data_IF_325129397494
#
_entry.id   IF_325129397494
#
_cell.length_a   1.000
_cell.length_b   1.000
_cell.length_c   1.000
_cell.angle_alpha   90.00
_cell.angle_beta   90.00
_cell.angle_gamma   90.00
#
_symmetry.space_group_name_H-M   'P 1'
#
loop_
_entity.id
_entity.type
_entity.pdbx_description
1 polymer ?
#
# COMPACT_ATOMS: atom_id res chain seq x y z
N UNK A 1 -6.62 -4.40 2.31
CA UNK A 1 -7.23 -2.90 2.27
C UNK A 1 -8.55 -2.70 2.72
N UNK A 2 -8.81 -1.97 3.60
CA UNK A 2 -10.26 -1.48 4.02
C UNK A 2 -10.61 -0.22 3.14
N UNK A 3 -11.73 -0.26 2.29
CA UNK A 3 -12.60 0.70 1.93
C UNK A 3 -12.95 1.82 2.79
N UNK A 4 -12.52 3.58 2.72
CA UNK A 4 -12.29 4.25 3.76
C UNK A 4 -13.65 5.25 2.89
N UNK A 5 -14.54 5.59 3.99
CA UNK A 5 -15.51 6.72 2.76
C UNK A 5 -14.61 8.10 2.66
N UNK A 6 -13.06 8.15 3.26
CA UNK A 6 -12.66 9.26 2.41
C UNK A 6 -12.17 9.36 1.00
N UNK A 7 -12.18 10.62 0.41
CA UNK A 7 -12.28 10.63 -1.06
C UNK A 7 -10.94 11.96 -1.25
N UNK A 8 -10.14 12.00 -2.20
CA UNK A 8 -9.61 13.00 -2.52
C UNK A 8 -9.89 13.49 -3.68
N UNK A 9 -9.69 14.60 -4.28
CA UNK A 9 -10.16 15.86 -5.53
C UNK A 9 -9.05 16.00 -5.88
N UNK A 10 -8.99 15.64 -7.28
CA UNK A 10 -8.00 15.82 -8.35
C UNK A 10 -8.88 16.59 -9.27
N UNK A 11 -8.29 17.90 -9.40
CA UNK A 11 -9.17 19.28 -10.33
C UNK A 11 -7.65 19.35 -11.55
N UNK A 12 -8.41 18.77 -12.72
CA UNK A 12 -7.58 18.69 -14.29
C UNK A 12 -8.24 19.59 -15.14
N UNK A 13 -7.60 20.81 -15.89
CA UNK A 13 -8.25 21.35 -16.69
C UNK A 13 -9.83 22.22 -16.23
N UNK A 14 -10.15 22.43 -14.63
CA UNK A 14 -11.37 23.22 -14.69
C UNK A 14 -12.55 21.88 -14.22
N UNK A 15 -11.89 20.53 -14.48
CA UNK A 15 -13.08 19.55 -14.53
C UNK A 15 -12.35 18.91 -12.69
N UNK A 16 -13.55 18.59 -11.61
CA UNK A 16 -13.36 17.60 -10.36
C UNK A 16 -13.49 16.06 -10.85
N UNK A 17 -12.41 15.03 -9.92
CA UNK A 17 -12.65 13.87 -10.08
C UNK A 17 -12.54 13.36 -8.62
N UNK A 18 -13.30 12.53 -8.10
CA UNK A 18 -13.06 11.98 -7.00
C UNK A 18 -12.17 10.32 -6.97
N UNK A 19 -11.56 10.86 -6.28
CA UNK A 19 -10.50 9.37 -6.18
C UNK A 19 -11.06 8.81 -5.11
N UNK A 20 -11.14 7.74 -4.53
CA UNK A 20 -11.43 7.35 -3.58
C UNK A 20 -9.97 6.95 -2.46
N UNK A 21 -10.30 7.07 -1.28
CA UNK A 21 -9.13 6.67 -0.63
C UNK A 21 -8.96 5.11 0.11
N UNK A 22 -7.84 4.49 0.21
CA UNK A 22 -8.13 3.25 0.84
C UNK A 22 -6.64 3.32 1.71
N UNK A 23 -7.63 2.48 3.07
CA UNK A 23 -6.65 2.43 4.37
C UNK A 23 -5.87 1.31 4.72
N UNK A 24 -4.58 1.20 4.53
CA UNK A 24 -4.33 -0.08 4.97
C UNK A 24 -4.12 -0.55 6.95
N UNK A 25 -3.94 -1.43 7.20
CA UNK A 25 -3.69 -1.64 8.43
C UNK A 25 -2.76 -1.01 8.95
N UNK A 26 -1.19 -0.95 7.92
CA UNK A 26 -0.23 -0.32 8.37
C UNK A 26 0.12 0.20 7.40
N UNK A 27 0.99 1.22 7.17
CA UNK A 27 1.64 2.00 6.53
C UNK A 27 0.30 3.24 5.59
N UNK A 28 0.84 4.18 4.69
CA UNK A 28 0.14 4.84 4.44
C UNK A 28 -1.46 4.60 3.68
N UNK A 29 -1.91 6.11 3.73
CA UNK A 29 -3.41 6.04 2.54
C UNK A 29 -3.00 5.69 1.46
N UNK A 30 -4.06 5.20 0.45
CA UNK A 30 -3.78 4.80 -1.05
C UNK A 30 -4.73 5.57 -1.79
N UNK A 31 -4.34 6.43 -2.90
CA UNK A 31 -5.32 6.96 -3.95
C UNK A 31 -5.70 5.68 -5.23
N UNK A 32 -6.85 5.16 -4.79
CA UNK A 32 -7.46 4.51 -5.80
C UNK A 32 -7.60 4.94 -7.77
N UNK A 33 -6.70 5.14 -8.20
CA UNK A 33 -6.23 5.42 -9.40
C UNK A 33 -7.21 4.33 -10.82
N UNK A 34 -7.73 3.18 -10.38
CA UNK A 34 -8.28 2.32 -10.92
C UNK A 34 -9.00 2.79 -12.50
N UNK A 35 -10.00 3.72 -12.41
CA UNK A 35 -10.36 4.82 -13.17
C UNK A 35 -10.05 5.97 -13.58
N UNK A 36 -9.14 6.35 -13.30
CA UNK A 36 -8.39 7.66 -13.85
C UNK A 36 -8.48 8.05 -15.37
N UNK A 37 -7.89 6.78 -16.01
CA UNK A 37 -7.96 7.01 -17.56
C UNK A 37 -8.77 6.97 -18.15
N UNK A 38 -10.34 6.33 -18.00
CA UNK A 38 -11.56 6.70 -18.33
C UNK A 38 -12.31 7.24 -18.14
N UNK A 39 -12.17 8.22 -16.73
CA UNK A 39 -12.90 9.26 -16.37
C UNK A 39 -12.36 10.31 -16.81
N UNK A 40 -11.02 10.27 -16.52
CA UNK A 40 -10.15 11.88 -17.06
C UNK A 40 -9.33 11.88 -17.73
N UNK A 41 -9.04 11.26 -18.65
CA UNK A 41 -8.02 10.61 -19.98
C UNK A 41 -6.42 10.72 -19.74
N UNK A 42 -6.24 10.62 -18.41
CA UNK A 42 -5.03 10.83 -17.77
C UNK A 42 -4.40 9.97 -17.44
N UNK A 43 -2.73 9.25 -17.55
CA UNK A 43 -2.73 8.57 -16.91
C UNK A 43 -1.20 9.16 -15.58
N UNK A 44 -1.45 8.30 -14.30
CA UNK A 44 -0.02 8.28 -13.52
C UNK A 44 1.57 8.18 -14.10
N UNK A 45 2.54 9.24 -14.10
CA UNK A 45 3.32 8.68 -14.91
C UNK A 45 4.47 9.00 -13.52
N UNK A 46 5.01 7.69 -13.33
CA UNK A 46 5.89 7.20 -11.69
C UNK A 46 7.04 6.28 -12.13
N UNK A 47 8.15 6.47 -13.34
CA UNK A 47 8.84 5.67 -13.61
C UNK A 47 10.04 4.71 -12.08
N UNK A 48 9.73 3.45 -12.04
CA UNK A 48 10.23 2.61 -11.38
C UNK A 48 9.01 2.60 -9.37
N UNK A 49 7.65 3.37 -9.98
CA UNK A 49 6.74 2.89 -8.97
C UNK A 49 6.79 3.37 -7.57
N UNK A 50 7.90 4.05 -7.49
CA UNK A 50 8.16 4.43 -6.24
C UNK A 50 6.61 4.90 -5.25
N UNK A 51 5.77 5.73 -6.13
CA UNK A 51 4.47 6.07 -5.46
C UNK A 51 3.30 5.60 -5.93
N UNK A 52 3.88 4.03 -6.07
CA UNK A 52 2.61 3.66 -6.84
C UNK A 52 2.52 2.15 -5.99
N UNK A 53 1.20 1.58 -5.31
CA UNK A 53 0.72 0.81 -5.04
C UNK A 53 0.19 -0.30 -5.52
N UNK A 54 1.20 -1.49 -5.88
CA UNK A 54 0.59 -2.15 -6.95
C UNK A 54 -0.35 -3.57 -6.89
N UNK A 55 -0.29 -3.97 -5.32
CA UNK A 55 -1.08 -4.81 -4.99
C UNK A 55 -1.46 -5.00 -3.62
N UNK A 56 -2.59 -5.45 -2.47
CA UNK A 56 -2.68 -5.41 -1.46
C UNK A 56 -1.92 -6.96 -0.70
N UNK A 57 -1.21 -6.80 -0.02
CA UNK A 57 -0.90 -7.76 0.91
C UNK A 57 -0.54 -7.72 2.35
N UNK A 58 -0.69 -8.62 2.64
CA UNK A 58 -0.92 -9.27 4.12
C UNK A 58 0.12 -10.06 4.49
N UNK A 59 1.52 -10.32 3.74
CA UNK A 59 2.65 -11.08 4.02
C UNK A 59 3.53 -10.08 5.39
N UNK A 60 3.66 -9.26 4.19
CA UNK A 60 5.20 -8.56 4.95
C UNK A 60 4.86 -6.70 4.74
N UNK A 61 5.34 -6.08 6.06
CA UNK A 61 5.38 -4.90 6.08
C UNK A 61 6.59 -4.51 6.58
N UNK A 62 6.49 -3.26 6.09
CA UNK A 62 8.03 -2.50 5.67
C UNK A 62 7.72 -1.11 6.22
N UNK A 63 8.42 -0.40 7.56
CA UNK A 63 8.46 1.26 7.60
C UNK A 63 10.23 1.50 8.02
N UNK A 64 10.63 1.64 6.70
CA UNK A 64 12.16 2.25 6.58
C UNK A 64 12.76 3.43 7.70
N UNK A 65 11.65 4.31 7.68
CA UNK A 65 11.67 5.51 9.09
C UNK A 65 12.04 4.84 10.16
N UNK A 66 11.26 3.62 10.81
CA UNK A 66 11.63 3.44 11.97
C UNK A 66 12.09 2.28 12.11
N UNK A 67 12.89 1.87 10.67
CA UNK A 67 13.37 0.77 11.02
C UNK A 67 12.76 -0.72 11.22
N UNK A 68 11.25 -0.52 10.80
CA UNK A 68 10.53 -2.00 11.28
C UNK A 68 10.78 -2.76 9.95
N UNK A 69 10.44 -3.93 10.34
CA UNK A 69 10.54 -5.52 9.57
C UNK A 69 9.80 -6.39 9.88
N UNK A 70 8.41 -6.78 9.34
CA UNK A 70 7.10 -7.58 9.95
C UNK A 70 7.33 -8.66 8.81
N UNK A 71 6.68 -10.13 9.61
CA UNK A 71 6.05 -11.18 8.60
C UNK A 71 5.06 -11.42 9.03
N UNK A 72 3.82 -11.17 8.54
CA UNK A 72 2.21 -11.79 9.44
C UNK A 72 2.47 -11.01 10.53
N UNK A 73 2.86 -9.42 10.67
CA UNK A 73 3.04 -9.05 12.13
C UNK A 73 4.23 -9.21 13.00
N UNK A 74 4.60 -10.23 12.83
CA UNK A 74 6.14 -10.66 13.39
C UNK A 74 7.01 -9.58 13.78
N UNK A 75 7.80 -9.18 14.29
CA UNK A 75 8.97 -8.70 14.22
C UNK A 75 10.13 -9.51 13.69
N UNK A 76 11.16 -8.83 13.02
CA UNK A 76 12.17 -9.75 12.52
C UNK A 76 12.79 -10.60 13.17
N UNK A 77 13.82 -9.82 14.12
CA UNK A 77 13.98 -10.03 15.16
C UNK A 77 13.32 -11.14 16.14
N UNK A 78 12.51 -10.98 16.87
CA UNK A 78 11.28 -12.28 17.26
C UNK A 78 11.41 -13.33 16.36
N UNK A 79 11.52 -13.90 15.13
CA UNK A 79 11.54 -14.69 14.36
C UNK A 79 13.04 -15.24 13.91
N UNK A 80 13.78 -14.29 14.46
CA UNK A 80 15.29 -14.85 13.70
C UNK A 80 16.21 -15.21 15.02
N UNK A 81 15.76 -14.51 16.64
CA UNK A 81 15.96 -15.56 17.60
C UNK A 81 14.98 -16.46 18.33
N UNK A 82 13.82 -16.68 17.74
CA UNK A 82 12.91 -17.59 18.77
C UNK A 82 12.44 -18.82 17.43
N UNK A 83 12.18 -17.94 16.09
CA UNK A 83 11.80 -19.66 15.27
C UNK A 83 13.09 -19.93 14.28
N UNK A 84 12.78 -20.85 13.71
CA UNK A 84 13.62 -21.47 12.32
C UNK A 84 12.73 -21.25 10.89
N UNK A 85 14.02 -22.09 10.22
CA UNK A 85 13.38 -21.56 8.39
C UNK A 85 12.36 -22.56 8.29
N UNK A 86 12.00 -23.19 9.06
CA UNK A 86 10.56 -23.88 8.00
C UNK A 86 9.31 -23.43 8.83
N UNK A 87 9.93 -22.74 9.60
CA UNK A 87 8.23 -22.46 10.75
C UNK A 87 7.59 -20.98 10.05
N UNK A 88 9.10 -20.51 9.44
CA UNK A 88 9.12 -19.12 9.12
C UNK A 88 8.41 -19.62 7.36
N UNK A 89 8.87 -20.43 6.73
CA UNK A 89 8.49 -20.57 5.43
C UNK A 89 6.80 -21.14 5.30
N UNK A 90 6.63 -21.41 6.57
CA UNK A 90 4.95 -21.57 6.88
C UNK A 90 4.44 -20.76 7.39
N UNK A 91 4.82 -19.97 7.96
CA UNK A 91 4.27 -18.24 8.50
C UNK A 91 3.86 -17.45 6.92
N UNK A 92 4.70 -17.36 5.79
CA UNK A 92 4.49 -16.95 4.67
C UNK A 92 3.68 -17.38 3.56
#
# INVERSE_FOLDING_TARGET
MVKSSKTAKLILDGNEFDLPIMSPTAGPDVLDIRKLYGEAGVFTYDPGFTSTASCDSTITFIDGGKGELLHRGYPIDQLAEHSHYLEVCFLL
#
